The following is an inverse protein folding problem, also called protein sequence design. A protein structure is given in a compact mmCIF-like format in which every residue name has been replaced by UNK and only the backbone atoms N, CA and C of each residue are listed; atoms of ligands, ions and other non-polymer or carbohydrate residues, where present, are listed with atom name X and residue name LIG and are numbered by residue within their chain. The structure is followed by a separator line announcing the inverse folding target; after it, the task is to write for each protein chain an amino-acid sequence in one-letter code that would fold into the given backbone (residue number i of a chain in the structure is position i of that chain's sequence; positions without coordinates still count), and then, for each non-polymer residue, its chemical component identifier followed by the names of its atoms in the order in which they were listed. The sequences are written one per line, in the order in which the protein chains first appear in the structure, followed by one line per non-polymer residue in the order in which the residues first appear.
data_IF_239640628012
#
_entry.id   IF_239640628012
#
_cell.length_a   1.000
_cell.length_b   1.000
_cell.length_c   1.000
_cell.angle_alpha   90.00
_cell.angle_beta   90.00
_cell.angle_gamma   90.00
#
_symmetry.space_group_name_H-M   'P 1'
#
loop_
_entity.id
_entity.type
_entity.pdbx_description
1 polymer ?
#
# COMPACT_ATOMS: atom_id res chain seq x y z
N UNK A 1 2.70 30.13 -0.09
CA UNK A 1 2.73 28.94 0.04
C UNK A 1 3.99 28.83 -0.93
N UNK A 2 4.88 28.22 0.01
CA UNK A 2 6.01 27.92 -0.75
C UNK A 2 5.59 26.37 -1.69
N UNK A 3 5.97 26.65 -3.21
CA UNK A 3 5.22 25.74 -3.39
C UNK A 3 6.71 24.13 -3.48
N UNK A 4 8.22 24.65 -2.42
CA UNK A 4 8.94 23.60 -2.80
C UNK A 4 9.69 23.73 -3.32
N UNK A 5 11.06 23.06 -3.67
CA UNK A 5 12.23 22.92 -4.19
C UNK A 5 12.17 21.75 -5.00
N UNK A 6 11.92 22.05 -6.36
CA UNK A 6 12.25 21.16 -7.42
C UNK A 6 13.23 19.82 -7.57
N UNK A 7 12.99 19.45 -7.65
CA UNK A 7 13.82 17.48 -7.26
C UNK A 7 13.70 16.53 -7.16
N UNK A 8 14.35 15.20 -7.18
CA UNK A 8 14.37 14.40 -7.30
C UNK A 8 14.18 13.14 -5.92
N UNK A 9 13.25 12.56 -5.56
CA UNK A 9 13.29 11.54 -4.29
C UNK A 9 13.60 10.12 -4.57
N UNK A 10 14.29 9.48 -4.18
CA UNK A 10 13.69 8.26 -4.09
C UNK A 10 13.80 7.32 -3.18
N UNK A 11 12.87 6.66 -2.64
CA UNK A 11 12.48 5.68 -1.51
C UNK A 11 12.74 4.25 -1.74
N UNK A 12 13.34 3.28 -0.82
CA UNK A 12 13.60 2.10 -1.24
C UNK A 12 13.54 1.01 -0.24
N UNK A 13 12.65 -0.14 0.13
CA UNK A 13 12.97 -0.99 1.20
C UNK A 13 13.07 -2.19 0.48
N UNK A 14 14.09 -3.23 1.43
CA UNK A 14 14.77 -4.68 0.46
C UNK A 14 14.62 -5.29 1.97
N UNK A 15 14.16 -6.58 1.82
CA UNK A 15 14.25 -7.90 3.03
C UNK A 15 14.91 -8.79 1.83
N UNK A 16 15.67 -9.37 2.83
CA UNK A 16 15.95 -10.72 2.20
C UNK A 16 16.46 -12.04 3.33
N UNK A 17 15.36 -12.43 3.09
CA UNK A 17 15.31 -13.79 4.23
C UNK A 17 15.80 -15.13 3.25
N UNK A 18 16.57 -16.00 4.12
CA UNK A 18 17.33 -17.34 4.33
C UNK A 18 16.69 -18.83 4.94
N UNK A 19 16.13 -19.13 4.47
CA UNK A 19 15.24 -20.65 5.66
C UNK A 19 16.06 -21.60 4.99
N UNK A 20 16.52 -22.43 6.05
CA UNK A 20 17.37 -23.53 6.25
C UNK A 20 16.29 -24.79 7.22
N UNK A 21 15.77 -25.81 6.69
CA UNK A 21 15.33 -26.77 6.74
C UNK A 21 16.20 -27.68 7.35
N UNK A 22 16.15 -27.82 9.06
CA UNK A 22 16.82 -29.06 9.50
C UNK A 22 16.51 -30.29 9.48
N UNK A 23 15.14 -30.85 8.84
CA UNK A 23 14.85 -31.70 8.76
C UNK A 23 14.70 -32.88 7.24
N UNK A 24 15.21 -32.27 6.66
CA UNK A 24 15.28 -32.93 5.12
C UNK A 24 14.36 -31.59 4.49
N UNK A 25 13.99 -30.80 4.21
CA UNK A 25 12.76 -29.91 3.85
C UNK A 25 13.59 -28.97 2.78
N UNK A 26 12.79 -28.45 2.14
CA UNK A 26 13.28 -27.34 1.07
C UNK A 26 14.22 -26.07 1.52
N UNK A 27 14.98 -26.25 0.86
CA UNK A 27 16.25 -24.20 1.01
C UNK A 27 15.34 -23.55 0.58
N UNK A 28 15.15 -22.88 0.93
CA UNK A 28 14.19 -21.51 0.15
C UNK A 28 14.88 -20.36 0.28
N UNK A 29 15.19 -19.23 -0.36
CA UNK A 29 15.76 -17.64 -0.30
C UNK A 29 14.78 -16.55 -1.10
N UNK A 30 14.22 -15.88 -0.35
CA UNK A 30 13.66 -14.86 -0.97
C UNK A 30 14.17 -13.19 -0.67
N UNK A 31 14.42 -12.65 -1.65
CA UNK A 31 14.25 -11.35 -1.61
C UNK A 31 13.40 -10.77 -2.20
N UNK A 32 12.58 -9.62 -1.32
CA UNK A 32 11.72 -8.95 -1.44
C UNK A 32 12.12 -7.65 -1.86
N UNK A 33 11.80 -6.59 -2.39
CA UNK A 33 11.43 -4.91 -2.31
C UNK A 33 10.57 -4.06 -2.72
N UNK A 34 10.39 -2.67 -2.18
CA UNK A 34 9.40 -2.21 -2.70
C UNK A 34 9.58 -0.63 -2.58
N UNK A 35 9.80 0.21 -3.70
CA UNK A 35 10.26 1.47 -3.15
C UNK A 35 9.45 2.78 -4.36
N UNK A 36 9.24 3.71 -3.66
CA UNK A 36 8.85 5.33 -4.61
C UNK A 36 9.94 6.08 -4.92
N UNK A 37 9.67 6.15 -6.20
CA UNK A 37 10.65 7.62 -7.23
C UNK A 37 9.67 8.30 -7.58
N UNK A 38 10.20 9.38 -6.98
CA UNK A 38 9.55 11.07 -6.98
C UNK A 38 9.98 12.08 -7.35
N UNK A 39 9.52 12.79 -8.18
CA UNK A 39 9.61 14.25 -8.79
C UNK A 39 8.84 15.67 -8.27
N UNK A 40 9.74 16.22 -7.69
CA UNK A 40 8.96 17.06 -7.85
C UNK A 40 9.13 18.66 -8.79
N UNK A 41 8.10 19.75 -8.78
CA UNK A 41 8.48 20.79 -9.96
C UNK A 41 7.42 21.42 -9.63
N UNK A 42 7.59 22.58 -9.07
CA UNK A 42 6.90 23.42 -8.37
C UNK A 42 5.72 22.80 -7.54
N UNK A 43 4.70 22.96 -7.72
CA UNK A 43 3.69 22.46 -7.04
C UNK A 43 3.39 21.34 -7.47
N UNK A 44 3.23 20.69 -8.81
CA UNK A 44 2.88 19.13 -8.99
C UNK A 44 4.48 18.46 -7.86
N UNK A 45 3.76 17.29 -7.90
CA UNK A 45 4.61 16.16 -7.02
C UNK A 45 4.14 14.80 -7.93
N UNK A 46 4.63 14.25 -8.49
CA UNK A 46 5.02 13.19 -9.43
C UNK A 46 5.73 11.82 -8.51
N UNK A 47 4.68 10.62 -8.58
CA UNK A 47 5.13 9.66 -7.85
C UNK A 47 5.25 8.23 -8.72
N UNK A 48 6.26 7.43 -8.17
CA UNK A 48 5.89 6.38 -9.19
C UNK A 48 6.55 5.53 -8.17
N UNK A 49 5.40 4.04 -7.46
CA UNK A 49 5.71 2.91 -6.82
C UNK A 49 6.26 1.82 -7.52
N UNK A 50 7.21 1.19 -7.46
CA UNK A 50 7.66 -0.07 -7.34
C UNK A 50 7.40 -1.06 -6.59
N UNK A 51 7.12 -2.36 -6.85
CA UNK A 51 7.57 -4.10 -6.10
C UNK A 51 8.44 -4.72 -6.68
N UNK A 52 9.03 -6.00 -6.30
CA UNK A 52 9.38 -6.34 -6.50
C UNK A 52 10.01 -7.88 -5.74
N UNK A 53 9.42 -8.77 -5.78
CA UNK A 53 9.79 -10.44 -5.34
C UNK A 53 10.24 -11.43 -6.02
N UNK A 54 11.04 -11.96 -5.58
CA UNK A 54 12.26 -12.54 -5.78
C UNK A 54 12.39 -14.09 -4.69
N UNK A 55 11.65 -15.26 -5.24
CA UNK A 55 11.65 -16.46 -4.51
C UNK A 55 12.26 -17.74 -5.05
N UNK A 56 12.78 -18.22 -4.71
CA UNK A 56 14.19 -19.23 -5.38
C UNK A 56 13.49 -20.13 -4.17
N UNK A 57 13.33 -21.73 -4.29
CA UNK A 57 12.64 -22.92 -3.26
C UNK A 57 13.64 -23.67 -4.17
N UNK A 58 14.16 -24.28 -3.39
CA UNK A 58 15.07 -25.75 -3.36
C UNK A 58 14.69 -26.93 -3.06
N UNK A 59 14.07 -28.15 -3.65
CA UNK A 59 13.66 -29.24 -2.79
C UNK A 59 14.83 -30.10 -3.08
N UNK A 60 14.36 -31.12 -1.64
CA UNK A 60 15.83 -31.80 -1.64
C UNK A 60 14.76 -33.15 -1.89
N UNK A 61 14.13 -33.61 -2.62
CA UNK A 61 13.38 -34.71 -2.88
C UNK A 61 13.95 -35.36 -3.76
N UNK A 62 14.83 -36.57 -2.92
CA UNK A 62 15.83 -37.71 -4.16
C UNK A 62 14.88 -38.61 -4.64
N UNK A 63 13.25 -38.77 -5.01
CA UNK A 63 12.26 -39.50 -5.16
C UNK A 63 11.72 -39.28 -6.57
N UNK A 64 11.42 -38.31 -7.03
CA UNK A 64 10.86 -37.48 -8.38
C UNK A 64 11.81 -37.06 -9.51
N UNK A 65 11.28 -38.04 -10.46
CA UNK A 65 11.77 -38.18 -12.06
C UNK A 65 11.39 -36.71 -12.48
N UNK A 66 10.81 -36.03 -11.64
CA UNK A 66 10.21 -33.93 -12.32
C UNK A 66 10.99 -33.34 -10.98
N UNK A 67 12.05 -33.70 -10.06
CA UNK A 67 12.70 -32.93 -9.36
C UNK A 67 12.85 -31.15 -9.42
N UNK A 68 12.36 -29.92 -9.88
CA UNK A 68 12.71 -28.98 -10.30
C UNK A 68 12.57 -27.33 -9.24
N UNK A 69 13.90 -26.96 -9.32
CA UNK A 69 14.14 -25.55 -8.76
C UNK A 69 12.38 -24.60 -9.26
N UNK A 70 12.02 -24.69 -8.25
CA UNK A 70 10.77 -23.11 -8.92
C UNK A 70 11.56 -21.99 -8.50
N UNK A 71 11.42 -21.21 -9.39
CA UNK A 71 12.08 -19.78 -9.43
C UNK A 71 10.51 -18.69 -9.57
N UNK A 72 10.48 -18.06 -8.62
CA UNK A 72 9.52 -17.07 -8.83
C UNK A 72 9.87 -15.78 -9.03
N UNK A 73 9.86 -14.51 -10.21
CA UNK A 73 10.64 -13.39 -10.36
C UNK A 73 9.02 -12.51 -10.53
N UNK A 74 8.73 -11.64 -10.02
CA UNK A 74 7.66 -10.82 -10.22
C UNK A 74 8.12 -9.70 -9.92
N UNK A 75 8.31 -8.32 -11.15
CA UNK A 75 8.88 -7.18 -10.76
C UNK A 75 7.52 -6.38 -11.67
N UNK A 76 7.13 -5.33 -10.60
CA UNK A 76 6.03 -4.45 -11.02
C UNK A 76 5.92 -3.34 -11.10
N UNK A 77 5.43 -1.86 -11.53
CA UNK A 77 5.27 -0.90 -11.21
C UNK A 77 3.72 -0.87 -10.86
N UNK A 78 3.37 -0.51 -9.54
CA UNK A 78 2.16 -0.97 -8.53
C UNK A 78 1.38 -0.01 -9.24
N UNK A 79 1.86 1.78 -9.25
CA UNK A 79 1.04 2.54 -9.11
C UNK A 79 1.94 4.23 -9.81
N UNK A 80 1.42 4.45 -11.05
CA UNK A 80 2.16 6.15 -11.30
C UNK A 80 1.00 7.08 -11.19
N UNK A 81 1.37 8.47 -10.57
CA UNK A 81 0.35 9.33 -10.03
C UNK A 81 1.15 10.82 -9.69
N UNK A 82 0.61 11.54 -10.32
CA UNK A 82 0.95 13.23 -10.11
C UNK A 82 -0.27 14.04 -9.39
N UNK A 83 -0.03 14.65 -8.44
CA UNK A 83 -0.85 15.53 -7.78
C UNK A 83 -0.38 17.14 -7.55
N UNK A 84 -0.97 17.76 -7.30
CA UNK A 84 -0.88 19.28 -6.95
C UNK A 84 -2.27 19.98 -5.72
N UNK A 85 -1.46 20.58 -4.94
CA UNK A 85 -2.04 21.61 -3.86
C UNK A 85 -3.09 22.36 -4.80
N UNK A 86 -4.48 22.57 -4.28
CA UNK A 86 -4.88 23.45 -4.48
C UNK A 86 -5.52 24.28 -3.56
N UNK A 87 -4.65 25.86 -2.79
CA UNK A 87 -4.80 25.73 -1.51
C UNK A 87 -5.78 27.08 -1.65
N UNK A 88 -6.65 27.29 -2.76
CA UNK A 88 -7.66 28.32 -2.95
C UNK A 88 -8.98 27.46 -2.94
N UNK A 89 -9.26 26.16 -2.57
CA UNK A 89 -10.24 25.32 -2.27
C UNK A 89 -10.00 24.43 -1.62
N UNK A 90 -8.96 24.20 -0.43
CA UNK A 90 -8.65 23.26 0.46
C UNK A 90 -8.38 22.38 -0.01
N UNK A 91 -8.13 21.73 -1.37
CA UNK A 91 -8.06 20.36 -2.15
C UNK A 91 -7.22 20.00 -2.76
N UNK A 92 -6.78 18.99 -3.19
CA UNK A 92 -5.33 17.99 -3.57
C UNK A 92 -6.44 17.59 -4.93
N UNK A 93 -5.60 18.25 -6.11
CA UNK A 93 -6.10 17.31 -7.39
C UNK A 93 -4.70 16.11 -7.58
N UNK A 94 -5.43 15.23 -8.08
CA UNK A 94 -4.72 14.22 -8.51
C UNK A 94 -4.96 13.52 -9.45
N UNK A 95 -3.95 12.82 -10.55
CA UNK A 95 -3.93 12.62 -11.75
C UNK A 95 -3.38 11.61 -11.77
N UNK A 96 -3.72 10.40 -12.51
CA UNK A 96 -3.04 9.14 -12.64
C UNK A 96 -3.72 7.83 -12.23
N UNK A 97 -3.15 6.71 -11.38
CA UNK A 97 -3.81 5.99 -10.66
C UNK A 97 -3.52 6.19 -9.28
N UNK A 98 -4.99 5.69 -9.04
CA UNK A 98 -5.27 6.28 -7.51
C UNK A 98 -6.28 5.04 -6.46
N UNK A 99 -6.07 4.91 -5.79
CA UNK A 99 -7.44 4.13 -4.71
C UNK A 99 -8.58 4.87 -4.59
N UNK A 100 -9.82 4.53 -5.06
CA UNK A 100 -11.21 5.03 -3.92
C UNK A 100 -11.05 4.76 -2.86
N UNK A 101 -11.12 4.98 -1.81
CA UNK A 101 -11.74 4.85 -0.55
C UNK A 101 -12.73 5.57 -0.21
N UNK A 102 -13.96 4.69 0.29
CA UNK A 102 -15.14 5.26 0.44
C UNK A 102 -15.71 4.23 1.39
N UNK A 103 -16.37 5.12 2.19
CA UNK A 103 -17.40 4.50 3.13
C UNK A 103 -18.70 4.15 3.06
N UNK A 104 -19.42 4.36 1.79
CA UNK A 104 -20.20 3.99 1.63
C UNK A 104 -20.19 2.98 0.11
N UNK A 105 -19.36 3.09 -0.33
CA UNK A 105 -18.34 2.27 -1.76
C UNK A 105 -17.76 0.93 -1.39
N UNK A 106 -17.41 0.07 -1.67
CA UNK A 106 -16.05 -0.66 -1.80
C UNK A 106 -15.06 -0.38 -2.44
N UNK A 107 -14.37 -0.26 -1.98
CA UNK A 107 -13.05 0.26 -2.32
C UNK A 107 -12.15 -0.03 -3.53
N UNK A 108 -11.84 0.70 -5.19
CA UNK A 108 -11.29 0.23 -5.97
C UNK A 108 -10.29 0.86 -6.80
N UNK A 109 -9.97 0.33 -7.37
CA UNK A 109 -8.24 0.61 -8.14
C UNK A 109 -8.94 1.29 -9.14
N UNK A 110 -8.57 2.86 -9.36
CA UNK A 110 -9.03 3.52 -10.73
C UNK A 110 -7.71 4.48 -11.13
N UNK A 111 -7.38 4.64 -12.63
CA UNK A 111 -7.06 5.63 -13.64
C UNK A 111 -7.62 6.46 -13.81
N UNK A 112 -7.49 7.81 -13.48
CA UNK A 112 -8.19 9.13 -13.69
C UNK A 112 -7.94 10.41 -13.21
N UNK A 113 -8.58 11.29 -12.86
CA UNK A 113 -8.37 12.38 -11.91
C UNK A 113 -9.52 12.51 -11.11
N UNK A 114 -9.09 12.90 -9.70
CA UNK A 114 -9.90 13.24 -9.11
C UNK A 114 -9.00 14.84 -7.90
N UNK A 115 -10.34 15.13 -7.61
CA UNK A 115 -10.12 16.37 -6.48
C UNK A 115 -10.82 16.09 -5.32
N UNK A 116 -10.30 16.33 -4.07
CA UNK A 116 -10.69 15.58 -2.81
C UNK A 116 -9.91 16.96 -1.89
N UNK A 117 -10.72 17.08 -0.66
CA UNK A 117 -10.73 18.18 0.20
C UNK A 117 -9.30 17.29 1.32
N UNK A 118 -8.34 17.72 1.51
CA UNK A 118 -6.79 17.36 2.26
C UNK A 118 -6.95 18.01 3.48
N UNK A 119 -7.14 17.22 4.46
CA UNK A 119 -6.93 17.85 5.70
C UNK A 119 -5.49 17.45 6.15
N UNK A 120 -4.69 16.90 5.65
CA UNK A 120 -3.38 17.20 6.09
C UNK A 120 -3.04 19.07 5.67
N UNK A 121 -3.84 19.77 5.30
CA UNK A 121 -3.65 21.00 5.63
C UNK A 121 -3.96 21.60 6.76
N UNK A 122 -5.04 20.53 7.42
CA UNK A 122 -5.07 21.48 8.46
C UNK A 122 -4.64 21.09 9.37
N UNK A 123 -4.48 22.04 10.82
CA UNK A 123 -3.75 21.89 11.77
C UNK A 123 -3.16 20.49 12.54
N UNK A 124 -2.43 20.56 13.09
CA UNK A 124 -1.65 18.79 13.52
C UNK A 124 -2.80 18.30 14.09
N UNK A 125 -3.16 18.94 15.27
CA UNK A 125 -4.36 18.41 16.47
C UNK A 125 -5.68 17.96 16.13
N UNK A 126 -5.50 18.14 14.66
CA UNK A 126 -6.79 17.80 13.91
C UNK A 126 -6.27 16.28 12.84
N UNK A 127 -5.18 15.40 12.96
CA UNK A 127 -4.40 14.54 12.03
C UNK A 127 -4.68 13.30 12.90
N UNK A 128 -5.44 12.41 11.54
CA UNK A 128 -6.11 11.24 11.88
C UNK A 128 -5.53 10.00 12.64
N UNK A 129 -5.79 8.50 13.01
CA UNK A 129 -5.50 7.35 13.90
C UNK A 129 -4.31 6.75 12.55
N UNK A 130 -3.00 6.26 12.89
CA UNK A 130 -2.28 5.29 12.42
C UNK A 130 -3.16 3.79 12.74
N UNK A 131 -3.27 3.27 12.02
CA UNK A 131 -3.64 1.82 12.72
C UNK A 131 -2.06 0.98 13.51
N UNK A 132 -2.89 0.65 14.64
CA UNK A 132 -1.16 -0.42 15.12
C UNK A 132 -2.05 -1.31 15.13
N UNK A 133 -0.80 -1.98 14.03
CA UNK A 133 -0.88 -3.58 13.93
C UNK A 133 0.03 -4.44 14.62
N UNK A 134 -1.03 -5.14 15.76
CA UNK A 134 -0.01 -6.26 16.89
C UNK A 134 -0.52 -7.81 16.30
N UNK A 135 0.75 -8.48 16.51
CA UNK A 135 0.19 -10.13 16.41
C UNK A 135 1.60 -10.94 16.92
N UNK A 136 1.68 -11.91 16.90
CA UNK A 136 2.89 -12.84 17.66
C UNK A 136 3.41 -13.44 16.65
N UNK A 137 4.28 -13.59 16.30
CA UNK A 137 5.04 -14.41 15.56
C UNK A 137 5.90 -15.74 16.54
N UNK A 138 6.12 -16.86 16.16
CA UNK A 138 6.39 -18.19 16.81
C UNK A 138 8.16 -17.94 16.50
N UNK A 139 8.36 -17.76 15.22
CA UNK A 139 9.38 -17.27 14.74
C UNK A 139 9.94 -16.53 14.42
N UNK A 140 11.24 -15.80 14.14
CA UNK A 140 11.29 -15.05 13.24
C UNK A 140 10.67 -14.90 12.05
N UNK A 141 10.08 -13.98 11.78
CA UNK A 141 8.83 -13.53 10.46
C UNK A 141 8.74 -12.15 9.84
N UNK A 142 8.67 -12.40 8.01
CA UNK A 142 8.56 -11.55 7.62
C UNK A 142 7.08 -10.80 7.35
N UNK A 143 7.14 -9.72 7.87
CA UNK A 143 5.34 -9.19 8.20
C UNK A 143 5.11 -8.10 6.77
N UNK A 144 3.97 -8.37 5.81
CA UNK A 144 3.96 -8.18 4.60
C UNK A 144 2.31 -7.10 4.85
N UNK A 145 2.28 -5.93 4.65
CA UNK A 145 1.06 -5.64 4.86
C UNK A 145 0.70 -5.05 3.25
N UNK A 146 -0.37 -5.49 2.89
CA UNK A 146 -0.67 -5.23 1.68
C UNK A 146 -2.31 -4.38 1.62
N UNK A 147 -2.80 -3.43 0.37
CA UNK A 147 -3.33 -3.25 0.65
C UNK A 147 -4.09 -2.98 -0.94
N UNK A 148 -5.54 -3.63 -1.41
CA UNK A 148 -6.23 -3.88 -2.35
C UNK A 148 -4.95 -4.27 -3.73
N UNK A 149 -4.11 -5.72 -2.92
CA UNK A 149 -2.66 -6.21 -3.48
C UNK A 149 -1.51 -5.40 -3.46
N UNK A 150 -1.32 -4.03 -3.22
CA UNK A 150 -0.05 -3.43 -3.49
C UNK A 150 0.56 -3.92 -1.63
N UNK A 151 2.01 -3.61 -1.74
CA UNK A 151 2.84 -3.98 -0.30
C UNK A 151 3.00 -2.46 -0.40
N UNK A 152 2.14 -2.12 1.22
CA UNK A 152 2.21 -0.87 1.44
C UNK A 152 3.29 -0.75 2.69
N UNK A 153 3.57 -1.57 3.89
CA UNK A 153 4.64 -1.91 4.13
C UNK A 153 5.33 -3.04 4.26
N UNK A 154 6.59 -3.42 4.44
CA UNK A 154 7.25 -4.65 4.49
C UNK A 154 8.01 -4.84 5.46
N UNK A 155 8.12 -5.31 6.71
CA UNK A 155 9.49 -5.75 7.73
C UNK A 155 9.74 -6.81 7.81
N UNK A 156 10.94 -6.83 8.73
CA UNK A 156 11.58 -8.56 9.26
C UNK A 156 11.16 -8.16 10.68
N UNK A 157 10.26 -9.21 11.45
CA UNK A 157 10.00 -9.13 13.06
C UNK A 157 10.74 -10.50 13.44
N UNK A 158 11.60 -10.05 15.23
CA UNK A 158 11.93 -11.30 15.96
C UNK A 158 10.21 -12.03 16.58
N UNK A 159 11.28 -13.49 16.85
CA UNK A 159 10.07 -13.86 17.72
C UNK A 159 9.67 -13.11 18.76
N UNK A 160 8.15 -13.85 19.12
CA UNK A 160 7.58 -12.60 19.63
C UNK A 160 5.94 -11.97 19.76
N UNK A 161 6.11 -11.51 20.45
CA UNK A 161 4.84 -10.14 20.37
C UNK A 161 5.36 -9.26 19.46
N UNK A 162 4.72 -8.58 18.25
CA UNK A 162 5.28 -7.61 18.00
C UNK A 162 4.10 -6.32 17.65
N UNK A 163 4.49 -4.93 17.30
CA UNK A 163 3.72 -3.91 16.92
C UNK A 163 4.34 -3.19 16.46
N UNK A 164 3.48 -3.01 14.89
CA UNK A 164 3.65 -1.87 13.27
C UNK A 164 3.05 -0.81 14.03
N UNK A 165 3.48 0.11 14.17
CA UNK A 165 2.85 1.63 14.44
C UNK A 165 2.92 2.52 13.37
N UNK A 166 4.22 2.29 12.62
CA UNK A 166 4.69 3.07 11.58
C UNK A 166 4.20 3.05 9.83
N UNK A 167 2.66 2.54 9.86
CA UNK A 167 2.06 2.73 8.78
C UNK A 167 1.68 4.32 8.69
N UNK A 168 2.30 4.68 7.81
CA UNK A 168 1.47 6.43 7.43
C UNK A 168 0.64 6.70 7.85
N UNK A 169 -0.09 7.56 8.15
CA UNK A 169 -1.43 8.45 8.85
C UNK A 169 -2.21 8.63 8.05
N UNK A 170 -2.58 7.66 6.77
CA UNK A 170 -3.43 8.16 5.47
C UNK A 170 -3.88 6.56 5.34
N UNK A 171 -3.16 5.46 5.77
CA UNK A 171 -3.98 4.35 5.59
C UNK A 171 -5.17 4.08 5.72
N UNK A 172 -6.22 3.80 5.16
CA UNK A 172 -7.54 3.45 5.17
C UNK A 172 -8.27 3.13 4.74
N UNK A 173 -9.13 1.67 5.11
CA UNK A 173 -9.72 0.33 4.14
C UNK A 173 -9.35 -0.78 4.80
N UNK A 174 -9.71 -2.09 3.81
CA UNK A 174 -9.20 -3.41 4.04
C UNK A 174 -7.86 -3.35 4.10
N UNK A 175 -6.59 -3.87 4.70
CA UNK A 175 -5.84 -4.34 4.90
C UNK A 175 -5.52 -5.88 4.91
N UNK A 176 -4.57 -6.75 3.84
CA UNK A 176 -4.62 -7.76 4.19
C UNK A 176 -3.15 -7.83 4.59
N UNK A 177 -2.75 -8.57 6.16
CA UNK A 177 -1.51 -8.65 6.77
C UNK A 177 -1.06 -10.49 6.31
N UNK A 178 -0.24 -10.26 5.93
CA UNK A 178 0.70 -11.48 5.63
C UNK A 178 2.17 -11.87 6.34
N UNK A 179 2.24 -12.65 7.40
CA UNK A 179 3.10 -12.82 8.45
C UNK A 179 3.59 -14.35 7.94
N UNK A 180 4.87 -14.31 7.09
CA UNK A 180 5.65 -15.44 6.98
C UNK A 180 6.44 -15.84 7.81
N UNK A 181 6.61 -16.88 8.27
CA UNK A 181 7.38 -17.19 9.82
C UNK A 181 8.62 -18.25 8.95
N UNK A 182 10.01 -18.08 9.76
CA UNK A 182 10.61 -18.49 8.96
C UNK A 182 10.71 -20.34 9.35
N UNK A 183 9.63 -20.85 9.62
CA UNK A 183 9.59 -22.43 9.83
C UNK A 183 8.58 -22.54 8.54
N UNK A 184 7.92 -21.79 7.53
CA UNK A 184 6.99 -21.54 6.50
C UNK A 184 5.65 -21.62 6.68
N UNK A 185 5.21 -21.36 8.26
CA UNK A 185 3.85 -21.05 8.50
C UNK A 185 3.83 -19.63 7.85
N UNK A 186 2.41 -19.48 7.18
CA UNK A 186 2.21 -18.72 6.37
C UNK A 186 0.92 -18.16 7.20
N UNK A 187 0.76 -17.15 8.25
CA UNK A 187 -0.34 -16.75 9.05
C UNK A 187 -0.94 -15.66 7.77
N UNK A 188 -2.25 -15.17 7.55
CA UNK A 188 -2.99 -14.28 6.72
C UNK A 188 -4.00 -13.79 7.24
N UNK A 189 -4.04 -12.81 7.42
CA UNK A 189 -5.65 -12.06 8.20
C UNK A 189 -5.69 -10.73 7.49
N UNK A 190 -6.81 -10.42 7.80
CA UNK A 190 -7.83 -8.71 7.09
C UNK A 190 -7.59 -8.00 8.12
N UNK A 191 -7.38 -7.44 8.32
CA UNK A 191 -8.03 -5.54 9.47
C UNK A 191 -8.96 -4.38 8.50
N UNK A 192 -9.54 -4.76 8.75
CA UNK A 192 -10.51 -3.88 8.36
C UNK A 192 -10.36 -2.43 9.01
N UNK A 193 -9.25 -1.03 8.21
CA UNK A 193 -9.37 -0.15 9.36
C UNK A 193 -10.44 0.82 9.14
N UNK A 194 -11.17 0.71 10.34
CA UNK A 194 -12.52 1.98 10.01
C UNK A 194 -11.80 3.23 10.30
N UNK A 195 -12.00 3.80 8.54
CA UNK A 195 -12.10 4.99 9.32
C UNK A 195 -12.64 6.10 10.32
N UNK A 196 -12.31 6.43 11.17
CA UNK A 196 -13.44 7.03 12.37
C UNK A 196 -14.88 7.42 11.31
N UNK A 197 -15.66 7.66 11.35
CA UNK A 197 -16.83 8.09 10.72
C UNK A 197 -16.58 9.75 11.63
N UNK A 198 -15.59 10.64 10.56
CA UNK A 198 -15.35 12.14 11.21
C UNK A 198 -16.51 12.86 11.24
N UNK A 199 -17.03 13.37 12.37
CA UNK A 199 -17.96 14.48 12.84
C UNK A 199 -17.05 15.24 11.98
N UNK A 200 -17.27 15.64 10.70
CA UNK A 200 -16.77 17.10 10.59
C UNK A 200 -17.32 18.87 11.53
N UNK A 201 -16.69 19.59 11.89
CA UNK A 201 -16.69 20.42 12.58
C UNK A 201 -17.61 21.11 12.20
N UNK A 202 -18.79 22.11 12.77
CA UNK A 202 -19.62 23.09 12.25
C UNK A 202 -19.32 23.91 11.74
N UNK A 203 -19.30 23.55 9.71
CA UNK A 203 -18.37 24.82 8.67
C UNK A 203 -17.72 24.01 8.14
N UNK A 204 -17.39 22.72 8.03
CA UNK A 204 -16.38 22.16 7.31
C UNK A 204 -17.21 21.07 6.40
N UNK A 205 -16.89 21.53 5.03
CA UNK A 205 -17.42 20.71 3.97
C UNK A 205 -16.04 20.01 2.96
N UNK A 206 -16.33 18.53 3.32
CA UNK A 206 -15.55 17.34 2.76
C UNK A 206 -16.14 17.14 1.43
N UNK A 207 -15.48 16.88 0.37
CA UNK A 207 -15.44 16.87 -0.83
C UNK A 207 -14.99 15.78 -1.52
N UNK A 208 -15.44 14.78 -2.18
CA UNK A 208 -14.64 13.91 -3.34
C UNK A 208 -15.22 13.90 -4.60
N UNK A 209 -14.39 14.28 -5.46
CA UNK A 209 -14.81 14.31 -6.71
C UNK A 209 -13.92 13.65 -7.70
N UNK A 210 -14.09 12.15 -8.38
CA UNK A 210 -13.29 11.10 -8.84
C UNK A 210 -14.08 11.29 -10.54
N UNK A 211 -13.03 11.30 -11.55
CA UNK A 211 -13.60 11.12 -12.80
C UNK A 211 -12.27 9.91 -13.84
N UNK A 212 -12.76 9.03 -14.12
CA UNK A 212 -11.57 8.10 -14.70
C UNK A 212 -12.11 6.38 -14.58
N UNK A 213 -11.55 5.50 -14.78
CA UNK A 213 -12.32 4.12 -15.23
C UNK A 213 -11.57 3.36 -14.10
N UNK A 214 -12.24 2.25 -14.01
CA UNK A 214 -12.13 1.37 -12.93
C UNK A 214 -10.59 0.66 -13.19
N UNK A 215 -9.48 0.02 -12.70
CA UNK A 215 -8.61 -0.37 -13.23
C UNK A 215 -8.17 -2.13 -12.09
N UNK A 216 -8.05 -3.17 -13.08
CA UNK A 216 -7.71 -4.71 -12.28
C UNK A 216 -6.42 -4.18 -12.56
N UNK A 217 -6.22 -5.01 -11.08
CA UNK A 217 -4.60 -5.38 -11.05
C UNK A 217 -3.81 -6.04 -12.04
N UNK A 218 -3.20 -5.34 -12.47
CA UNK A 218 -1.75 -5.64 -13.41
C UNK A 218 -2.30 -4.94 -14.91
N UNK A 219 -2.83 -3.67 -14.99
CA UNK A 219 -2.75 -2.51 -16.24
C UNK A 219 -4.38 -2.90 -16.64
N UNK A 220 -4.70 -3.98 -16.53
CA UNK A 220 -5.92 -4.04 -17.43
C UNK A 220 -7.02 -2.97 -17.19
N UNK A 221 -7.48 -2.09 -18.00
CA UNK A 221 -8.68 -0.96 -18.15
C UNK A 221 -9.73 -2.00 -18.79
N UNK A 222 -10.26 -2.71 -17.82
CA UNK A 222 -11.44 -3.15 -17.83
C UNK A 222 -12.55 -2.17 -17.31
N UNK A 223 -13.81 -1.50 -18.15
CA UNK A 223 -14.96 -1.68 -18.27
C UNK A 223 -15.13 0.13 -18.79
N UNK A 224 -16.07 0.82 -18.46
CA UNK A 224 -16.65 2.43 -19.23
C UNK A 224 -16.64 3.34 -18.40
N UNK A 225 -16.52 4.41 -19.04
CA UNK A 225 -16.19 5.41 -17.76
C UNK A 225 -17.28 5.82 -16.65
N UNK A 226 -16.07 6.26 -15.84
CA UNK A 226 -17.08 6.12 -14.40
C UNK A 226 -16.65 7.59 -13.66
N UNK A 227 -18.15 8.47 -13.65
CA UNK A 227 -18.20 9.30 -12.55
C UNK A 227 -18.30 9.73 -11.24
N UNK A 228 -17.90 9.57 -9.82
CA UNK A 228 -18.36 9.29 -8.65
C UNK A 228 -17.97 10.68 -7.72
N UNK A 229 -19.09 10.86 -7.24
CA UNK A 229 -19.40 12.18 -6.48
C UNK A 229 -19.84 11.75 -5.11
N UNK A 230 -18.85 12.07 -4.11
CA UNK A 230 -19.31 11.93 -2.83
C UNK A 230 -19.66 13.28 -2.51
N UNK A 231 -21.05 13.32 -1.97
CA UNK A 231 -21.35 14.72 -1.22
C UNK A 231 -21.00 15.49 -0.37
N UNK A 232 -20.84 16.74 0.20
CA UNK A 232 -20.31 16.64 1.24
C UNK A 232 -21.55 15.93 2.45
N UNK A 233 -20.46 15.19 3.56
CA UNK A 233 -21.04 14.77 4.93
C UNK A 233 -21.35 16.42 5.68
N UNK A 234 -22.55 16.47 6.04
CA UNK A 234 -23.07 17.45 6.47
C UNK A 234 -23.91 16.85 8.04
N UNK A 235 -23.23 17.14 9.02
CA UNK A 235 -24.21 16.98 10.02
C UNK A 235 -23.29 17.75 10.88
#
# INVERSE_FOLDING_TARGET
MDDGISGIIADYSITAQTRHEENGGDDSNEISGNGTVGVNLGPWRMRADWQTNYQHTRSNDDDDEFGGDDTQKKWEWSRYYAWRALPSLKAKLALGEDYLNSDIFDGFNYVGGSVSTDDQMLPPNLRGYAPDISGVAHTTAKVTVSQMGRVIYETQVPAGPFRIQDLGDSVSGTLHIRIEEQNGQVQEYDISTASMPYLTRPGQVRYKIMMGRPQEWGHHVEGDFSLVLKPPGHR
#
